data_IF_266581906332
#
_entry.id   IF_266581906332
#
_cell.length_a   1.000
_cell.length_b   1.000
_cell.length_c   1.000
_cell.angle_alpha   90.00
_cell.angle_beta   90.00
_cell.angle_gamma   90.00
#
_symmetry.space_group_name_H-M   'P 1'
#
loop_
_entity.id
_entity.type
_entity.pdbx_description
1 polymer ?
#
# COMPACT_ATOMS: atom_id res chain seq x y z
N UNK A 1 21.54 1.63 -36.68
CA UNK A 1 21.42 0.25 -35.75
C UNK A 1 20.42 1.16 -34.32
N UNK A 2 19.09 0.96 -34.11
CA UNK A 2 17.94 1.47 -33.36
C UNK A 2 18.48 0.75 -32.17
N UNK A 3 18.77 1.55 -31.16
CA UNK A 3 18.83 1.05 -29.51
C UNK A 3 17.24 0.40 -29.07
N UNK A 4 16.34 -0.59 -28.68
CA UNK A 4 15.24 -1.00 -28.36
C UNK A 4 15.18 0.03 -27.31
N UNK A 5 14.20 0.93 -27.42
CA UNK A 5 13.12 1.34 -26.07
C UNK A 5 12.64 0.09 -25.59
N UNK A 6 13.40 -0.21 -24.24
CA UNK A 6 12.71 -0.96 -23.27
C UNK A 6 11.41 -0.45 -22.79
N UNK A 7 10.20 -0.01 -23.48
CA UNK A 7 9.24 0.71 -22.29
C UNK A 7 9.46 -0.89 -21.87
N UNK A 8 9.38 -0.71 -20.44
CA UNK A 8 8.24 -1.62 -19.67
C UNK A 8 6.85 -1.24 -19.15
N UNK A 9 6.08 -2.18 -20.06
CA UNK A 9 4.83 -2.47 -19.60
C UNK A 9 4.32 -2.90 -18.75
N UNK A 10 4.26 -2.19 -17.21
CA UNK A 10 3.62 -3.56 -16.54
C UNK A 10 1.98 -4.03 -16.67
N UNK A 11 2.03 -4.95 -16.94
CA UNK A 11 0.95 -5.50 -17.32
C UNK A 11 -0.01 -5.87 -16.07
N UNK A 12 -1.23 -5.64 -15.88
CA UNK A 12 -2.39 -6.25 -15.14
C UNK A 12 -1.81 -7.85 -14.87
N UNK A 13 -1.88 -8.34 -15.34
CA UNK A 13 -1.87 -9.71 -15.17
C UNK A 13 0.02 -10.18 -14.67
N UNK A 14 0.71 -9.36 -15.27
CA UNK A 14 1.69 -9.21 -14.49
C UNK A 14 2.45 -9.20 -13.06
N UNK A 15 1.40 -7.36 -12.72
CA UNK A 15 1.35 -7.26 -11.48
C UNK A 15 0.83 -8.27 -10.55
N UNK A 16 -0.47 -8.40 -10.91
CA UNK A 16 -1.47 -9.32 -9.88
C UNK A 16 -0.25 -10.88 -9.59
N UNK A 17 0.09 -11.59 -10.65
CA UNK A 17 1.36 -12.53 -10.17
C UNK A 17 2.57 -12.08 -9.30
N UNK A 18 2.69 -11.05 -9.36
CA UNK A 18 3.54 -10.40 -8.77
C UNK A 18 3.90 -10.39 -7.07
N UNK A 19 1.94 -9.70 -7.03
CA UNK A 19 1.38 -9.34 -5.83
C UNK A 19 0.93 -10.75 -5.26
N UNK A 20 0.33 -11.81 -5.83
CA UNK A 20 0.30 -13.24 -5.65
C UNK A 20 1.57 -14.04 -4.57
N UNK A 21 2.51 -13.64 -5.82
CA UNK A 21 4.07 -14.33 -5.21
C UNK A 21 4.28 -13.75 -3.50
N UNK A 22 4.31 -12.54 -3.32
CA UNK A 22 4.63 -11.89 -2.27
C UNK A 22 3.31 -12.56 -1.21
N UNK A 23 2.24 -12.05 -1.16
CA UNK A 23 1.34 -12.51 -0.03
C UNK A 23 1.32 -14.06 0.36
N UNK A 24 1.68 -15.03 -1.03
CA UNK A 24 1.76 -16.43 -0.63
C UNK A 24 2.93 -16.36 0.67
N UNK A 25 3.72 -15.83 0.73
CA UNK A 25 4.89 -15.77 1.86
C UNK A 25 3.93 -15.44 3.36
N UNK A 26 2.92 -14.81 3.37
CA UNK A 26 1.87 -14.48 4.39
C UNK A 26 0.82 -15.29 4.89
N UNK A 27 0.81 -16.46 4.00
CA UNK A 27 -0.18 -17.25 4.23
C UNK A 27 0.45 -18.34 4.76
N UNK A 28 1.42 -18.54 5.91
CA UNK A 28 1.66 -19.36 6.86
C UNK A 28 1.87 -18.11 8.25
N UNK A 29 1.02 -17.16 7.81
CA UNK A 29 1.09 -16.18 9.10
C UNK A 29 -0.01 -16.47 9.65
N UNK A 30 -0.32 -16.10 11.42
CA UNK A 30 -1.22 -15.75 11.66
C UNK A 30 -2.31 -14.47 11.37
N UNK A 31 -3.62 -14.64 12.14
CA UNK A 31 -4.01 -13.10 11.96
C UNK A 31 -2.98 -11.80 12.09
N UNK A 32 -2.29 -12.11 14.05
CA UNK A 32 -1.56 -10.59 14.28
C UNK A 32 -0.45 -10.38 13.67
N UNK A 33 0.32 -11.46 13.07
CA UNK A 33 1.60 -11.62 12.12
C UNK A 33 1.14 -10.81 10.78
N UNK A 34 0.13 -11.43 10.27
CA UNK A 34 -0.71 -10.47 8.97
C UNK A 34 -1.00 -9.16 8.89
N UNK A 35 -1.95 -8.75 10.44
CA UNK A 35 -2.02 -7.63 10.98
C UNK A 35 -0.45 -6.37 10.81
N UNK A 36 0.45 -7.12 11.39
CA UNK A 36 1.43 -6.74 11.74
C UNK A 36 2.40 -5.98 10.38
N UNK A 37 2.11 -7.05 9.56
CA UNK A 37 2.87 -7.42 8.41
C UNK A 37 1.98 -5.97 7.23
N UNK A 38 0.84 -5.80 7.45
CA UNK A 38 0.17 -5.09 6.95
C UNK A 38 0.60 -3.89 7.00
N UNK A 39 0.27 -3.60 8.46
CA UNK A 39 0.47 -2.20 8.98
C UNK A 39 1.79 -1.73 8.79
N UNK A 40 3.09 -2.45 8.83
CA UNK A 40 4.85 -1.89 8.91
C UNK A 40 4.47 -1.58 6.86
N UNK A 41 4.24 -2.77 6.38
CA UNK A 41 3.49 -2.33 4.35
C UNK A 41 3.38 -0.52 4.47
N UNK A 42 2.00 -0.41 5.06
CA UNK A 42 1.78 1.18 4.80
C UNK A 42 2.54 1.95 5.53
N UNK A 43 3.48 2.10 6.44
CA UNK A 43 4.15 3.11 7.33
C UNK A 43 5.35 2.98 6.52
N UNK A 44 5.99 2.10 5.58
CA UNK A 44 6.97 2.26 4.63
C UNK A 44 6.38 3.30 3.48
N UNK A 45 5.07 2.84 2.60
CA UNK A 45 4.53 3.31 1.75
C UNK A 45 4.25 5.01 1.84
N UNK A 46 4.30 5.53 3.59
CA UNK A 46 4.22 6.65 4.07
C UNK A 46 5.88 7.58 4.08
N UNK A 47 6.79 6.84 4.55
CA UNK A 47 7.61 6.84 4.26
C UNK A 47 8.10 7.26 3.09
N UNK A 48 7.51 5.84 1.79
CA UNK A 48 8.01 6.46 0.15
C UNK A 48 7.23 7.88 -0.03
N UNK A 49 6.35 8.02 -0.03
CA UNK A 49 5.40 9.20 -0.56
C UNK A 49 5.83 10.49 0.20
N UNK A 50 6.56 10.50 1.09
CA UNK A 50 7.55 11.31 2.04
C UNK A 50 8.62 11.60 1.28
N UNK A 51 9.38 10.70 1.00
CA UNK A 51 10.95 10.50 -0.15
C UNK A 51 10.61 11.49 -1.23
N UNK A 52 9.07 10.82 -1.72
CA UNK A 52 8.71 11.47 -2.96
C UNK A 52 8.84 13.40 -2.87
N UNK A 53 7.61 13.73 -1.77
CA UNK A 53 7.43 15.46 -1.59
C UNK A 53 9.26 15.74 -1.41
N UNK A 54 9.98 15.33 -0.68
CA UNK A 54 10.95 15.95 0.11
C UNK A 54 12.21 15.84 -1.39
N UNK A 55 12.26 14.82 -1.76
CA UNK A 55 13.31 14.80 -3.57
C UNK A 55 12.77 15.09 -4.21
N UNK A 56 11.68 15.35 -4.97
CA UNK A 56 10.56 15.53 -6.48
C UNK A 56 10.38 17.28 -6.15
N UNK A 57 9.96 17.13 -4.81
CA UNK A 57 9.12 18.75 -4.64
C UNK A 57 9.54 19.17 -3.99
N UNK A 58 10.68 19.18 -3.26
CA UNK A 58 11.34 20.01 -2.50
C UNK A 58 11.02 20.55 -1.29
N UNK A 59 10.32 19.64 -0.14
CA UNK A 59 9.62 19.73 1.29
C UNK A 59 11.13 19.87 1.76
N UNK A 60 10.64 20.26 2.82
CA UNK A 60 11.68 20.24 4.27
C UNK A 60 11.14 18.56 4.95
N UNK A 61 11.88 18.19 5.26
CA UNK A 61 11.44 16.81 5.97
C UNK A 61 10.86 17.10 7.50
N UNK A 62 11.39 17.98 8.26
CA UNK A 62 10.19 18.39 9.54
C UNK A 62 9.10 18.78 9.44
N UNK A 63 8.76 19.45 7.86
CA UNK A 63 7.25 20.12 7.84
C UNK A 63 6.80 19.08 7.38
N UNK A 64 6.89 17.58 6.94
CA UNK A 64 5.95 16.45 6.33
C UNK A 64 6.43 15.48 7.67
N UNK A 65 7.32 15.65 8.57
CA UNK A 65 7.34 14.35 9.17
C UNK A 65 6.35 13.86 10.28
N UNK A 66 5.48 15.14 10.54
CA UNK A 66 3.79 14.30 10.98
C UNK A 66 3.26 14.03 10.45
N UNK A 67 3.08 14.21 9.42
CA UNK A 67 1.95 14.26 8.40
C UNK A 67 1.62 12.37 8.26
N UNK A 68 -0.02 12.64 8.08
CA UNK A 68 -0.41 11.41 7.98
C UNK A 68 -0.72 10.73 6.34
N UNK A 69 -1.14 9.67 5.83
CA UNK A 69 -1.44 9.17 4.28
C UNK A 69 -2.62 10.14 4.32
N UNK A 70 -3.28 10.31 4.71
CA UNK A 70 -4.10 11.45 4.31
C UNK A 70 -3.96 12.62 3.74
N UNK A 71 -3.13 13.29 5.10
CA UNK A 71 -2.27 14.53 4.59
C UNK A 71 -1.34 14.84 3.13
N UNK A 72 -0.40 13.16 3.08
CA UNK A 72 0.08 13.28 2.17
C UNK A 72 -0.60 12.82 0.61
N UNK A 73 -1.24 12.08 0.95
CA UNK A 73 -2.31 12.07 -0.54
C UNK A 73 -3.00 13.14 -1.18
N UNK A 74 -3.64 13.89 0.09
CA UNK A 74 -4.20 15.26 -0.67
C UNK A 74 -3.19 16.44 -0.99
N UNK A 75 -2.10 16.05 -0.64
CA UNK A 75 -0.94 17.11 -0.99
C UNK A 75 -0.36 16.83 -2.34
N UNK A 76 -0.28 15.23 -2.68
CA UNK A 76 0.14 14.86 -4.10
C UNK A 76 -0.91 15.19 -5.12
N UNK A 77 -2.19 14.95 -4.84
CA UNK A 77 -3.28 15.45 -5.02
C UNK A 77 -3.18 17.05 -5.95
N UNK A 78 -3.09 17.64 -4.74
CA UNK A 78 -2.84 19.26 -4.83
C UNK A 78 -1.56 19.31 -6.15
N UNK A 79 -0.57 18.45 -6.19
CA UNK A 79 0.67 18.61 -6.89
C UNK A 79 0.60 17.68 -8.47
N UNK A 80 -0.69 17.47 -8.65
CA UNK A 80 -1.16 16.58 -9.76
C UNK A 80 -0.26 15.46 -10.04
N UNK A 81 0.23 14.86 -8.96
CA UNK A 81 0.75 13.54 -9.24
C UNK A 81 -0.69 12.37 -10.32
N UNK A 82 -0.20 11.77 -10.05
CA UNK A 82 -1.05 10.94 -11.47
C UNK A 82 -2.49 10.15 -10.56
N UNK A 83 -3.51 10.57 -11.20
CA UNK A 83 -4.88 10.14 -10.86
C UNK A 83 -4.59 8.82 -10.71
N UNK A 84 -4.90 8.05 -11.11
CA UNK A 84 -4.41 6.30 -10.98
C UNK A 84 -3.96 6.06 -9.91
N UNK A 85 -2.82 6.61 -9.41
CA UNK A 85 -2.08 6.10 -8.30
C UNK A 85 -2.74 6.73 -6.70
N UNK A 86 -3.05 8.56 -7.02
CA UNK A 86 -3.48 8.74 -6.36
C UNK A 86 -4.62 7.81 -5.67
N UNK A 87 -5.97 7.86 -6.25
CA UNK A 87 -6.87 7.25 -5.99
C UNK A 87 -6.64 5.41 -5.39
N UNK A 88 -5.43 4.84 -6.04
CA UNK A 88 -5.18 3.78 -5.00
C UNK A 88 -4.80 3.95 -3.80
N UNK A 89 -4.24 4.96 -4.10
CA UNK A 89 -3.43 5.36 -2.03
C UNK A 89 -4.66 6.04 -1.69
N UNK A 90 -6.24 6.17 -1.85
CA UNK A 90 -7.23 6.38 -0.85
C UNK A 90 -8.03 5.17 -0.55
N UNK A 91 -7.72 3.87 -2.40
CA UNK A 91 -8.44 2.77 -1.48
C UNK A 91 -7.37 2.25 0.18
N UNK A 92 -5.86 2.20 -0.34
CA UNK A 92 -5.13 2.21 0.63
C UNK A 92 -5.47 3.14 1.98
N UNK A 93 -5.66 3.84 2.12
CA UNK A 93 -5.88 4.49 3.22
C UNK A 93 -7.55 4.61 3.98
N UNK A 94 -7.95 3.58 3.37
CA UNK A 94 -9.02 3.73 3.62
C UNK A 94 -9.35 2.37 4.57
N UNK A 95 -8.82 1.10 3.76
CA UNK A 95 -8.24 -0.31 4.10
C UNK A 95 -7.65 0.41 5.73
N UNK A 96 -6.18 1.19 5.68
CA UNK A 96 -5.40 1.11 6.92
C UNK A 96 -6.19 1.44 7.87
N UNK A 97 -7.32 2.77 7.53
CA UNK A 97 -7.83 2.90 9.14
C UNK A 97 -8.91 2.23 9.46
N UNK A 98 -9.35 1.31 8.64
CA UNK A 98 -10.55 0.25 9.30
C UNK A 98 -9.57 -0.99 10.00
N UNK A 99 -8.58 -1.08 9.39
CA UNK A 99 -7.90 -2.04 9.95
C UNK A 99 -7.10 -1.40 11.29
N UNK A 100 -6.61 -0.45 10.84
CA UNK A 100 -5.70 0.01 12.09
C UNK A 100 -6.82 0.58 13.31
N UNK A 101 -8.24 1.09 12.85
CA UNK A 101 -9.25 1.22 14.32
C UNK A 101 -9.84 -0.05 14.98
N UNK A 102 -10.77 -0.58 13.52
CA UNK A 102 -12.12 -1.52 14.24
C UNK A 102 -11.80 -3.47 13.99
N UNK A 103 -10.42 -3.38 13.04
CA UNK A 103 -10.49 -5.22 12.90
C UNK A 103 -10.07 -5.85 13.90
N UNK A 104 -9.08 -5.09 14.68
CA UNK A 104 -8.64 -5.67 15.81
C UNK A 104 -9.75 -6.02 17.21
N UNK A 105 -10.85 -5.44 17.21
CA UNK A 105 -11.39 -5.04 17.91
C UNK A 105 -12.98 -6.31 17.27
N UNK A 106 -13.31 -5.87 16.11
CA UNK A 106 -13.77 -6.76 15.31
C UNK A 106 -13.18 -8.52 15.33
N UNK A 107 -12.18 -8.63 15.51
CA UNK A 107 -11.71 -10.21 15.55
C UNK A 107 -11.65 -10.28 16.94
N UNK A 108 -11.44 -9.94 17.60
CA UNK A 108 -11.45 -9.71 19.16
C UNK A 108 -12.82 -10.44 19.66
N UNK A 109 -13.87 -9.51 19.39
CA UNK A 109 -15.62 -9.52 19.70
C UNK A 109 -16.05 -10.55 18.90
N UNK A 110 -15.55 -11.39 17.29
CA UNK A 110 -16.17 -12.15 17.02
C UNK A 110 -15.63 -13.83 17.33
N UNK A 111 -14.48 -13.45 17.89
CA UNK A 111 -13.37 -14.84 18.54
C UNK A 111 -14.29 -15.47 19.88
N UNK A 112 -14.59 -14.28 20.64
CA UNK A 112 -15.18 -14.58 21.89
C UNK A 112 -16.71 -14.57 21.35
N UNK A 113 -17.34 -14.25 20.54
CA UNK A 113 -19.09 -15.06 20.43
C UNK A 113 -19.20 -16.57 19.99
N UNK A 114 -18.20 -16.60 18.17
CA UNK A 114 -18.37 -17.27 17.36
C UNK A 114 -17.43 -18.16 17.64
N UNK A 115 -16.39 -18.05 18.13
CA UNK A 115 -15.36 -18.93 17.46
C UNK A 115 -14.60 -18.56 16.60
N UNK A 116 -13.92 -19.74 15.99
CA UNK A 116 -12.94 -20.26 15.03
C UNK A 116 -13.73 -19.51 13.55
N UNK A 117 -15.15 -20.31 13.99
CA UNK A 117 -16.09 -19.69 12.75
C UNK A 117 -16.57 -18.28 11.86
N UNK A 118 -16.36 -17.29 13.18
CA UNK A 118 -16.51 -16.05 12.40
C UNK A 118 -15.12 -14.99 12.11
N UNK A 119 -14.13 -15.81 12.83
CA UNK A 119 -12.71 -14.70 11.92
C UNK A 119 -12.89 -14.69 10.84
N UNK A 120 -13.58 -15.44 9.72
CA UNK A 120 -13.34 -15.34 8.15
C UNK A 120 -13.69 -13.76 7.34
N UNK A 121 -14.38 -12.73 8.50
CA UNK A 121 -14.55 -11.75 7.91
C UNK A 121 -13.34 -11.13 8.09
N UNK A 122 -12.95 -11.11 8.99
CA UNK A 122 -12.04 -9.85 9.85
C UNK A 122 -10.85 -10.43 8.78
N UNK A 123 -10.40 -11.98 8.66
CA UNK A 123 -9.88 -12.43 8.03
C UNK A 123 -9.58 -11.76 6.28
N UNK A 124 -10.67 -11.80 5.87
CA UNK A 124 -11.06 -11.66 4.36
C UNK A 124 -11.07 -9.81 4.21
N UNK A 125 -10.91 -9.01 5.07
CA UNK A 125 -10.71 -7.94 5.20
C UNK A 125 -9.34 -7.45 5.19
N UNK A 126 -8.28 -7.93 6.05
CA UNK A 126 -7.38 -8.49 6.36
C UNK A 126 -6.41 -8.84 4.55
N UNK A 127 -6.89 -9.95 4.05
CA UNK A 127 -6.79 -10.07 3.26
C UNK A 127 -6.43 -8.87 1.69
N UNK A 128 -7.98 -8.37 2.01
CA UNK A 128 -8.08 -7.52 0.88
C UNK A 128 -6.66 -6.31 1.10
N UNK A 129 -6.86 -5.67 2.16
CA UNK A 129 -5.88 -4.32 2.97
C UNK A 129 -4.31 -5.02 2.43
N UNK A 130 -4.11 -6.31 2.47
CA UNK A 130 -2.25 -7.03 2.41
C UNK A 130 -2.26 -6.84 0.21
N UNK A 131 -3.49 -7.06 -0.21
CA UNK A 131 -3.27 -7.24 -1.57
C UNK A 131 -3.46 -5.59 -1.87
N UNK A 132 -3.64 -4.79 -1.49
CA UNK A 132 -4.20 -3.21 -1.74
C UNK A 132 -2.65 -2.73 -1.40
N UNK A 133 -1.85 -3.01 -0.07
CA UNK A 133 -0.84 -2.31 -0.03
C UNK A 133 0.45 -2.84 -0.86
N UNK A 134 -0.07 -4.03 -1.30
CA UNK A 134 1.35 -4.63 -2.06
C UNK A 134 1.26 -4.53 -3.43
N UNK A 135 -0.50 -3.97 -3.73
CA UNK A 135 -0.55 -3.38 -5.41
C UNK A 135 0.11 -1.83 -5.24
N UNK A 136 -0.04 -1.06 -4.80
CA UNK A 136 0.52 0.08 -4.19
C UNK A 136 2.23 0.25 -4.23
N UNK A 137 2.56 -0.80 -3.60
CA UNK A 137 3.94 -0.75 -3.25
C UNK A 137 4.72 -1.11 -4.81
N UNK A 138 4.01 -1.90 -5.71
CA UNK A 138 4.12 -2.59 -6.52
C UNK A 138 4.34 -1.30 -8.13
N UNK A 139 2.89 -0.59 -7.75
CA UNK A 139 3.06 0.32 -8.73
C UNK A 139 3.46 1.70 -8.20
N UNK A 140 4.28 2.32 -7.21
CA UNK A 140 5.11 2.98 -6.48
C UNK A 140 6.14 2.43 -7.13
N UNK A 141 7.09 1.10 -7.02
CA UNK A 141 8.12 1.54 -7.38
C UNK A 141 8.53 1.40 -9.14
N UNK A 142 7.37 0.92 -9.84
CA UNK A 142 7.04 0.82 -11.55
C UNK A 142 7.60 2.06 -11.40
N UNK A 143 6.94 3.57 -10.94
CA UNK A 143 6.46 4.81 -11.41
C UNK A 143 8.28 5.59 -11.09
N UNK A 144 8.80 4.87 -9.85
CA UNK A 144 9.76 5.28 -9.65
C UNK A 144 10.93 5.28 -10.82
N UNK A 145 11.24 3.36 -10.56
CA UNK A 145 11.81 3.07 -12.10
C UNK A 145 11.95 3.73 -13.21
N UNK A 146 10.78 3.90 -13.99
CA UNK A 146 10.83 4.63 -14.98
C UNK A 146 10.70 6.33 -14.73
N UNK A 147 10.65 7.11 -13.24
CA UNK A 147 11.25 7.93 -13.57
C UNK A 147 12.37 8.19 -13.39
N UNK A 148 13.13 7.45 -12.65
CA UNK A 148 14.81 7.53 -12.90
C UNK A 148 15.32 7.54 -13.83
N UNK A 149 14.95 6.59 -15.20
CA UNK A 149 15.10 5.86 -16.29
C UNK A 149 15.22 7.64 -16.96
N UNK A 150 14.70 8.58 -17.21
CA UNK A 150 14.34 9.50 -18.21
C UNK A 150 15.44 10.61 -17.55
N UNK A 151 16.09 10.52 -16.90
CA UNK A 151 17.42 11.35 -15.97
C UNK A 151 18.43 11.00 -16.51
#
# INVERSE_FOLDING_TARGET
MQKKLNNKTLTPKQLESKIWKRLKRIDKLNFLESYAVFMGKVQIIEMALKNILINKYKYEEDRIEKWTLDGLIRELKRLKLRGDFTSLLEELKDYRNYIAHDLLADYALMKKLFGTKADRLSWKRLRQGLFIVEKTIQVHDFLMENTNAKT
#
